data_IF_902748645487
#
_entry.id   IF_902748645487
#
_cell.length_a   1.000
_cell.length_b   1.000
_cell.length_c   1.000
_cell.angle_alpha   90.00
_cell.angle_beta   90.00
_cell.angle_gamma   90.00
#
_symmetry.space_group_name_H-M   'P 1'
#
loop_
_entity.id
_entity.type
_entity.pdbx_description
1 polymer ?
#
# COMPACT_ATOMS: atom_id res chain seq x y z
N UNK A 1 13.68 13.54 -15.03
CA UNK A 1 12.28 12.93 -15.76
C UNK A 1 12.20 11.69 -16.13
N UNK A 2 12.83 10.68 -15.52
CA UNK A 2 12.87 8.83 -15.57
C UNK A 2 11.93 8.44 -14.62
N UNK A 3 11.92 8.77 -13.14
CA UNK A 3 11.03 8.27 -12.30
C UNK A 3 9.31 8.42 -12.36
N UNK A 4 8.74 9.27 -13.03
CA UNK A 4 7.33 9.02 -13.49
C UNK A 4 6.89 7.78 -14.13
N UNK A 5 7.84 7.38 -15.08
CA UNK A 5 7.80 6.26 -16.15
C UNK A 5 7.67 4.86 -16.06
N UNK A 6 8.52 4.82 -15.10
CA UNK A 6 8.70 3.40 -13.99
C UNK A 6 7.60 3.28 -13.07
N UNK A 7 7.31 4.12 -12.64
CA UNK A 7 5.77 4.62 -11.67
C UNK A 7 4.38 3.82 -12.22
N UNK A 8 4.59 4.79 -13.53
CA UNK A 8 3.23 4.44 -14.53
C UNK A 8 3.32 3.46 -15.06
N UNK A 9 4.74 2.62 -15.29
CA UNK A 9 4.49 0.96 -15.82
C UNK A 9 4.24 0.22 -14.93
N UNK A 10 4.88 0.21 -13.58
CA UNK A 10 4.38 -0.43 -12.37
C UNK A 10 2.85 -0.87 -12.01
N UNK A 11 2.52 0.81 -12.09
CA UNK A 11 1.13 1.03 -11.66
C UNK A 11 0.10 -0.24 -12.94
N UNK A 12 0.49 0.36 -14.03
CA UNK A 12 -0.59 -0.53 -15.48
C UNK A 12 0.02 -1.74 -15.21
N UNK A 13 1.53 -2.43 -15.01
CA UNK A 13 1.66 -3.90 -14.97
C UNK A 13 0.66 -4.60 -12.96
N UNK A 14 0.41 -3.76 -12.39
CA UNK A 14 -0.61 -3.83 -10.96
C UNK A 14 -2.01 -3.68 -11.32
N UNK A 15 -2.24 -3.56 -12.96
CA UNK A 15 -4.10 -3.18 -12.72
C UNK A 15 -4.44 -1.98 -12.28
N UNK A 16 -3.70 -0.98 -12.34
CA UNK A 16 -4.10 0.52 -11.63
C UNK A 16 -4.19 0.27 -10.36
N UNK A 17 -3.15 -0.93 -10.09
CA UNK A 17 -2.85 -0.64 -8.43
C UNK A 17 -1.67 -0.18 -8.26
N UNK A 18 -1.35 0.65 -7.05
CA UNK A 18 0.21 1.23 -7.07
C UNK A 18 0.62 0.04 -6.27
N UNK A 19 1.97 0.21 -6.10
CA UNK A 19 2.88 -1.06 -5.68
C UNK A 19 2.74 -0.83 -4.62
N UNK A 20 3.47 0.49 -3.90
CA UNK A 20 3.50 0.11 -2.28
C UNK A 20 2.25 -0.01 -1.91
N UNK A 21 0.54 -0.18 -2.25
CA UNK A 21 -0.11 -0.79 -2.06
C UNK A 21 -0.18 -1.95 -1.80
N UNK A 22 0.50 -2.99 -3.17
CA UNK A 22 0.73 -4.20 -3.58
C UNK A 22 1.73 -4.69 -2.39
N UNK A 23 2.67 -4.14 -1.95
CA UNK A 23 3.55 -4.45 -0.47
C UNK A 23 2.91 -4.51 0.46
N UNK A 24 2.15 -3.88 1.14
CA UNK A 24 0.95 -3.60 1.69
C UNK A 24 0.22 -4.82 2.35
N UNK A 25 -0.28 -5.49 1.11
CA UNK A 25 -1.31 -6.59 0.94
C UNK A 25 -0.38 -7.72 1.08
N UNK A 26 1.19 -7.72 0.93
CA UNK A 26 1.56 -9.14 1.53
C UNK A 26 1.76 -9.13 2.67
N UNK A 27 2.46 -7.69 3.40
CA UNK A 27 2.30 -7.65 5.02
C UNK A 27 1.24 -8.00 5.96
N UNK A 28 -0.28 -7.61 5.01
CA UNK A 28 -1.18 -8.06 5.96
C UNK A 28 -1.58 -9.54 5.71
N UNK A 29 -1.70 -10.10 4.25
CA UNK A 29 -1.52 -11.61 4.28
C UNK A 29 -0.41 -12.51 5.28
N UNK A 30 0.96 -11.87 5.51
CA UNK A 30 1.79 -12.23 6.57
C UNK A 30 1.53 -12.27 7.83
N UNK A 31 0.71 -10.74 8.23
CA UNK A 31 0.50 -10.49 9.24
C UNK A 31 -0.51 -11.43 10.20
N UNK A 32 -1.61 -12.08 8.72
CA UNK A 32 -2.92 -12.42 9.14
C UNK A 32 -2.27 -14.03 9.81
N UNK A 33 -1.20 -14.62 9.47
CA UNK A 33 -0.36 -15.87 9.51
C UNK A 33 0.49 -16.21 10.49
N UNK A 34 0.37 -14.84 10.87
CA UNK A 34 1.58 -14.96 12.12
C UNK A 34 0.83 -14.42 13.39
N UNK A 35 -0.43 -14.60 13.13
CA UNK A 35 -1.49 -13.45 14.49
C UNK A 35 -1.35 -12.47 15.37
N UNK A 36 -0.09 -12.37 14.36
CA UNK A 36 -0.11 -10.07 14.48
C UNK A 36 -1.45 -9.37 14.64
N UNK A 37 -1.60 -9.31 15.17
CA UNK A 37 -2.89 -8.12 15.65
C UNK A 37 -3.32 -6.62 15.26
N UNK A 38 -2.39 -6.01 15.75
CA UNK A 38 -2.30 -4.27 15.34
C UNK A 38 -0.67 -4.38 14.03
N UNK A 39 -1.09 -3.53 13.28
CA UNK A 39 0.35 -3.00 12.58
C UNK A 39 -0.13 -1.33 12.37
N UNK A 40 1.20 -1.00 12.69
CA UNK A 40 1.28 0.57 12.71
C UNK A 40 2.26 1.14 11.70
N UNK A 41 1.74 2.03 11.13
CA UNK A 41 2.58 3.31 9.86
C UNK A 41 3.30 4.26 10.66
N UNK A 42 4.43 5.04 10.45
CA UNK A 42 4.89 5.87 11.03
C UNK A 42 4.26 7.14 10.08
N UNK A 43 4.05 8.50 10.66
CA UNK A 43 3.38 9.78 10.58
C UNK A 43 4.53 10.59 9.54
N UNK A 44 4.43 11.47 8.30
CA UNK A 44 5.45 12.47 8.12
C UNK A 44 5.97 12.82 9.21
N UNK A 45 5.48 13.37 10.30
CA UNK A 45 6.40 13.84 11.97
C UNK A 45 7.21 12.82 11.90
N UNK A 46 7.00 11.68 12.26
CA UNK A 46 8.01 10.08 12.73
C UNK A 46 8.95 10.26 11.57
N UNK A 47 9.09 10.50 10.89
CA UNK A 47 9.85 10.22 9.47
C UNK A 47 11.13 10.88 9.35
N UNK A 48 12.40 10.05 9.81
CA UNK A 48 13.47 10.91 10.31
C UNK A 48 14.56 11.58 9.48
N UNK A 49 13.68 11.59 7.95
CA UNK A 49 14.25 12.60 7.03
C UNK A 49 13.69 13.51 6.93
N UNK A 50 12.35 14.50 7.79
CA UNK A 50 12.15 15.72 8.15
C UNK A 50 13.48 16.55 8.37
N UNK A 51 14.66 16.17 8.66
CA UNK A 51 15.85 16.85 8.95
C UNK A 51 15.99 17.95 7.99
N UNK A 52 15.96 19.37 9.03
CA UNK A 52 15.89 20.70 8.20
C UNK A 52 16.93 20.54 6.59
N UNK A 53 18.19 19.76 7.05
CA UNK A 53 19.35 19.73 5.81
C UNK A 53 18.58 19.55 4.38
N UNK A 54 17.23 19.10 3.96
CA UNK A 54 16.66 18.78 2.64
C UNK A 54 15.42 19.06 2.34
N UNK A 55 14.84 20.16 3.44
CA UNK A 55 13.66 20.95 3.02
C UNK A 55 14.38 22.29 2.62
N UNK A 56 15.70 22.60 2.63
CA UNK A 56 16.51 23.85 2.08
C UNK A 56 16.78 23.90 0.52
N UNK A 57 17.58 21.87 0.22
CA UNK A 57 18.05 21.91 -0.96
C UNK A 57 16.95 21.51 -2.48
N UNK A 58 15.92 20.53 -1.93
CA UNK A 58 14.75 20.08 -3.16
C UNK A 58 13.59 20.32 -3.01
N UNK A 59 13.36 21.86 -3.21
CA UNK A 59 11.74 22.73 -2.39
C UNK A 59 10.97 22.09 -3.72
N UNK A 60 11.03 21.91 -4.40
CA UNK A 60 10.02 21.16 -5.69
C UNK A 60 9.56 20.15 -6.40
N UNK A 61 10.21 18.64 -6.03
CA UNK A 61 9.67 17.22 -6.27
C UNK A 61 9.97 16.52 -5.71
N UNK A 62 8.70 15.95 -5.45
CA UNK A 62 8.23 14.27 -5.10
C UNK A 62 8.64 14.62 -3.42
N UNK A 63 7.56 14.97 -2.59
CA UNK A 63 7.03 14.79 -1.40
C UNK A 63 6.27 13.70 -1.40
N UNK A 64 6.56 12.13 -1.14
CA UNK A 64 5.38 11.15 -0.80
C UNK A 64 5.30 11.26 0.44
N UNK A 65 3.88 11.93 0.67
CA UNK A 65 3.45 12.12 2.21
C UNK A 65 2.94 10.09 2.40
N UNK A 66 3.56 10.03 3.84
CA UNK A 66 3.05 8.60 4.40
C UNK A 66 1.47 9.34 4.55
N UNK A 67 1.10 10.22 5.51
CA UNK A 67 -0.23 10.47 6.23
C UNK A 67 -1.51 10.30 5.03
N UNK A 68 -0.90 11.27 3.74
CA UNK A 68 -1.89 11.01 2.64
C UNK A 68 -2.13 9.21 2.28
N UNK A 69 -0.87 8.74 2.04
CA UNK A 69 -0.87 6.89 2.15
C UNK A 69 -1.77 6.54 2.92
N UNK A 70 -1.20 6.41 4.55
CA UNK A 70 -2.07 5.95 5.51
C UNK A 70 -3.67 5.90 5.17
N UNK A 71 -3.83 7.02 4.93
CA UNK A 71 -5.36 8.18 4.74
C UNK A 71 -6.04 7.59 3.84
N UNK A 72 -5.42 7.53 2.50
CA UNK A 72 -6.07 6.60 1.62
C UNK A 72 -5.96 4.62 1.65
N UNK A 73 -5.65 4.30 2.32
CA UNK A 73 -5.86 2.51 2.57
C UNK A 73 -6.61 2.57 4.25
N UNK A 74 -7.66 3.61 4.51
CA UNK A 74 -8.48 3.52 5.35
C UNK A 74 -7.73 2.99 7.27
N UNK A 75 -6.50 3.77 7.08
CA UNK A 75 -5.33 4.16 8.34
C UNK A 75 -6.10 5.47 9.22
N UNK A 76 -5.94 5.13 10.48
CA UNK A 76 -6.28 5.75 11.83
C UNK A 76 -5.30 6.40 11.89
N UNK A 77 -5.34 7.74 12.30
CA UNK A 77 -3.89 8.48 13.34
C UNK A 77 -4.19 8.35 14.46
N UNK A 78 -3.31 7.69 15.64
CA UNK A 78 -2.77 6.77 15.86
C UNK A 78 -1.49 8.21 17.14
N UNK A 79 -2.25 9.23 17.19
CA UNK A 79 -1.14 10.42 17.84
C UNK A 79 -0.28 11.31 17.02
N UNK A 80 0.46 11.50 17.42
CA UNK A 80 1.28 12.85 15.97
C UNK A 80 2.55 12.11 15.45
N UNK A 81 2.84 11.23 15.66
CA UNK A 81 3.81 10.48 15.06
C UNK A 81 3.42 8.89 14.60
N UNK A 82 2.48 8.64 14.86
CA UNK A 82 1.98 6.60 13.97
C UNK A 82 0.69 7.29 13.59
N UNK A 83 0.33 6.08 12.70
CA UNK A 83 -1.11 5.68 12.19
C UNK A 83 -1.25 3.99 12.59
N UNK A 84 -2.38 3.92 13.23
CA UNK A 84 -3.05 2.05 12.68
C UNK A 84 -3.32 1.89 11.74
N UNK A 85 -2.97 1.13 11.28
CA UNK A 85 -3.57 0.09 9.97
C UNK A 85 -4.31 -0.98 10.00
N UNK A 86 -5.66 -1.31 9.10
CA UNK A 86 -6.24 -2.00 9.27
C UNK A 86 -5.66 -3.21 9.02
N UNK A 87 -6.08 -4.60 9.37
CA UNK A 87 -5.55 -5.53 8.96
C UNK A 87 -5.68 -6.40 7.70
N UNK A 88 -6.64 -5.79 7.02
CA UNK A 88 -6.82 -5.97 5.40
C UNK A 88 -7.59 -4.86 5.19
N UNK A 89 -7.69 -5.05 3.72
CA UNK A 89 -8.77 -3.84 3.29
C UNK A 89 -9.78 -4.78 2.51
N UNK A 90 -11.10 -3.71 2.61
CA UNK A 90 -12.02 -4.31 2.01
C UNK A 90 -12.17 -4.71 0.33
N UNK A 91 -12.62 -5.49 0.17
CA UNK A 91 -12.74 -5.88 -1.76
C UNK A 91 -14.33 -5.32 -2.17
N UNK A 92 -14.32 -4.38 -3.52
CA UNK A 92 -15.55 -4.07 -3.31
C UNK A 92 -16.04 -5.37 -4.42
N UNK A 93 -17.34 -5.25 -4.30
CA UNK A 93 -18.01 -6.28 -5.27
C UNK A 93 -17.61 -5.60 -6.82
N UNK A 94 -17.35 -6.87 -7.26
CA UNK A 94 -17.77 -6.82 -9.08
C UNK A 94 -18.77 -6.00 -9.66
N UNK A 95 -20.05 -6.50 -9.07
CA UNK A 95 -21.68 -5.61 -9.34
C UNK A 95 -21.21 -4.16 -9.18
N UNK A 96 -20.75 -3.50 -7.89
CA UNK A 96 -20.64 -1.89 -7.69
C UNK A 96 -19.60 -1.15 -8.64
N UNK A 97 -18.44 -1.98 -9.46
CA UNK A 97 -17.62 -1.45 -10.08
C UNK A 97 -18.17 -1.19 -11.64
N UNK A 98 -18.30 -0.06 -11.64
CA UNK A 98 -18.85 0.28 -13.46
C UNK A 98 -18.27 -0.92 -14.20
N UNK A 99 -19.22 -1.12 -15.31
CA UNK A 99 -18.69 -2.12 -16.29
C UNK A 99 -17.34 -2.03 -17.57
N UNK A 100 -17.29 -1.38 -17.63
CA UNK A 100 -16.03 -0.69 -18.01
C UNK A 100 -14.43 -1.11 -17.29
N UNK A 101 -14.25 -0.98 -16.46
CA UNK A 101 -13.20 -1.31 -15.02
C UNK A 101 -13.72 -3.04 -14.41
N UNK A 102 -14.44 -3.20 -15.03
CA UNK A 102 -14.82 -4.76 -14.63
C UNK A 102 -13.66 -5.37 -14.22
N UNK A 103 -12.97 -5.34 -16.14
CA UNK A 103 -12.32 -6.63 -16.23
C UNK A 103 -10.77 -6.30 -15.51
N UNK A 104 -10.44 -4.93 -15.66
CA UNK A 104 -9.47 -4.29 -14.79
C UNK A 104 -9.23 -4.86 -13.73
N UNK A 105 -10.34 -4.68 -12.89
CA UNK A 105 -10.67 -5.65 -11.28
C UNK A 105 -10.70 -6.72 -11.40
N UNK A 106 -10.89 -7.32 -12.02
CA UNK A 106 -11.13 -8.90 -11.83
C UNK A 106 -9.44 -9.59 -11.98
N UNK A 107 -9.16 -8.75 -12.81
CA UNK A 107 -7.08 -8.97 -12.91
C UNK A 107 -6.31 -8.40 -11.37
N UNK A 108 -7.08 -7.51 -11.40
CA UNK A 108 -6.22 -6.92 -9.95
C UNK A 108 -6.45 -8.05 -9.22
N UNK A 109 -7.82 -8.30 -8.90
CA UNK A 109 -7.91 -9.45 -7.79
C UNK A 109 -7.62 -10.61 -8.04
N UNK A 110 -7.28 -11.16 -8.80
CA UNK A 110 -6.64 -12.83 -9.38
C UNK A 110 -4.98 -12.08 -8.78
N UNK A 111 -4.77 -10.95 -8.79
CA UNK A 111 -3.53 -10.93 -9.03
C UNK A 111 -2.92 -10.34 -7.27
N UNK A 112 -3.98 -9.68 -6.53
CA UNK A 112 -4.04 -10.10 -4.81
C UNK A 112 -4.34 -11.50 -4.81
N UNK A 113 -4.93 -12.41 -5.02
CA UNK A 113 -5.20 -13.67 -4.92
C UNK A 113 -3.91 -14.71 -5.18
N UNK A 114 -3.11 -14.29 -6.13
CA UNK A 114 -2.10 -14.95 -6.44
C UNK A 114 -1.13 -15.09 -5.35
N UNK A 115 -0.87 -13.51 -5.17
CA UNK A 115 0.10 -12.95 -3.50
C UNK A 115 -0.49 -13.50 -2.84
N UNK A 116 -1.88 -13.63 -1.83
CA UNK A 116 -2.15 -14.43 -1.13
C UNK A 116 -1.71 -16.23 -0.93
N UNK A 117 -1.86 -16.52 -2.12
CA UNK A 117 -1.73 -18.12 -1.83
C UNK A 117 0.03 -18.01 -2.04
N UNK A 118 0.77 -17.41 -2.65
CA UNK A 118 2.16 -17.71 -2.66
C UNK A 118 2.50 -17.00 -1.05
N UNK A 119 2.30 -16.11 -0.63
CA UNK A 119 2.53 -15.80 1.16
C UNK A 119 2.31 -17.45 1.69
N UNK A 120 0.54 -17.68 1.86
CA UNK A 120 0.76 -18.81 2.35
C UNK A 120 1.56 -20.14 2.53
N UNK A 121 1.92 -20.37 0.71
CA UNK A 121 2.92 -21.51 0.59
C UNK A 121 4.38 -21.07 1.17
N UNK A 122 4.43 -19.96 1.27
CA UNK A 122 5.85 -19.24 1.99
C UNK A 122 6.14 -19.11 3.47
N UNK A 123 4.84 -19.68 4.00
CA UNK A 123 5.02 -19.75 5.25
C UNK A 123 4.39 -20.56 6.27
N UNK A 124 3.75 -21.95 5.26
CA UNK A 124 3.56 -22.84 5.72
C UNK A 124 4.14 -23.86 5.71
N UNK A 125 6.20 -23.48 5.74
CA UNK A 125 6.77 -24.77 5.94
C UNK A 125 7.42 -24.70 7.83
N UNK A 126 7.09 -25.64 8.58
CA UNK A 126 7.88 -25.58 9.64
C UNK A 126 9.08 -25.19 10.16
#
# INVERSE_FOLDING_TARGET
MCRMKVIKLATRACYGLFPKRLLLEFIWALAARSHIQAIYGVSDNGHVFRALRYRLSKGRHFHASYDEFWQSIDGVADGAWRWRLPQQMERKSLEDIASKKRAEYRRRFQLLDDLTAQVARLTSQP
#
